data_IF_750578646235
#
_entry.id   IF_750578646235
#
_cell.length_a   1.000
_cell.length_b   1.000
_cell.length_c   1.000
_cell.angle_alpha   90.00
_cell.angle_beta   90.00
_cell.angle_gamma   90.00
#
_symmetry.space_group_name_H-M   'P 1'
#
loop_
_entity.id
_entity.type
_entity.pdbx_description
1 polymer ?
#
# COMPACT_ATOMS: atom_id res chain seq x y z
N UNK A 1 7.49 -5.11 12.37
CA UNK A 1 8.78 -5.79 12.52
C UNK A 1 8.89 -6.53 11.27
N UNK A 2 8.41 -7.12 10.55
CA UNK A 2 8.21 -8.05 9.36
C UNK A 2 8.12 -7.56 7.69
N UNK A 3 7.84 -5.97 7.77
CA UNK A 3 7.57 -5.96 6.59
C UNK A 3 9.06 -5.38 6.06
N UNK A 4 10.19 -5.25 6.70
CA UNK A 4 11.22 -5.47 6.01
C UNK A 4 12.29 -6.64 5.69
N UNK A 5 11.49 -7.86 6.51
CA UNK A 5 12.48 -8.56 5.75
C UNK A 5 11.62 -9.89 4.72
N UNK A 6 9.84 -9.51 4.50
CA UNK A 6 9.50 -9.58 3.35
C UNK A 6 10.03 -9.14 2.06
N UNK A 7 10.43 -7.94 2.26
CA UNK A 7 10.53 -7.27 0.96
C UNK A 7 12.13 -7.15 0.85
N UNK A 8 13.06 -7.87 2.32
CA UNK A 8 14.41 -8.07 1.69
C UNK A 8 14.88 -9.33 0.49
N UNK A 9 13.31 -10.58 0.98
CA UNK A 9 13.91 -11.21 -0.11
C UNK A 9 13.04 -11.39 -1.45
N UNK A 10 11.71 -10.30 -1.15
CA UNK A 10 11.25 -9.74 -2.61
C UNK A 10 12.40 -8.90 -3.38
N UNK A 11 13.13 -8.08 -3.05
CA UNK A 11 14.41 -7.14 -3.41
C UNK A 11 14.97 -8.37 -4.16
N UNK A 12 15.55 -8.86 -3.57
CA UNK A 12 16.64 -9.80 -3.98
C UNK A 12 16.06 -10.64 -5.71
N UNK A 13 15.21 -10.71 -5.91
CA UNK A 13 14.13 -11.29 -7.35
C UNK A 13 14.09 -10.39 -8.23
N UNK A 14 13.91 -8.94 -7.78
CA UNK A 14 13.98 -7.64 -8.79
C UNK A 14 14.70 -7.43 -9.34
N UNK A 15 15.94 -6.94 -9.11
CA UNK A 15 16.85 -6.45 -9.31
C UNK A 15 18.49 -7.24 -9.66
N UNK A 16 17.63 -7.62 -11.10
CA UNK A 16 19.46 -8.05 -12.05
C UNK A 16 19.99 -7.02 -12.48
N UNK A 17 20.86 -6.12 -11.65
CA UNK A 17 21.46 -4.84 -12.26
C UNK A 17 22.52 -4.91 -11.02
N UNK A 18 23.93 -5.47 -11.32
CA UNK A 18 24.93 -5.47 -10.72
C UNK A 18 25.89 -5.27 -9.03
N UNK A 19 26.15 -5.95 -8.50
CA UNK A 19 26.03 -6.88 -7.34
C UNK A 19 26.76 -5.42 -6.45
N UNK A 20 27.30 -4.42 -6.44
CA UNK A 20 27.77 -3.69 -5.52
C UNK A 20 26.76 -2.73 -5.58
N UNK A 21 25.67 -2.39 -6.58
CA UNK A 21 24.90 -1.29 -6.37
C UNK A 21 23.86 -1.68 -6.14
N UNK A 22 23.53 -3.26 -5.86
CA UNK A 22 22.34 -3.80 -5.36
C UNK A 22 22.15 -3.45 -3.80
N UNK A 23 23.27 -4.05 -3.45
CA UNK A 23 23.30 -3.97 -1.69
C UNK A 23 23.23 -2.46 -1.34
N UNK A 24 23.65 -1.25 -2.10
CA UNK A 24 23.35 0.24 -1.53
C UNK A 24 21.70 0.61 -1.43
N UNK A 25 20.91 -0.24 -2.75
CA UNK A 25 19.64 0.19 -2.98
C UNK A 25 18.62 -0.93 -1.85
N UNK A 26 19.27 -1.88 -1.54
CA UNK A 26 18.68 -2.63 -0.49
C UNK A 26 18.34 -2.55 0.58
N UNK A 27 19.74 -1.82 1.40
CA UNK A 27 19.82 -0.95 2.69
C UNK A 27 19.09 -0.26 2.19
N UNK A 28 19.16 0.84 1.67
CA UNK A 28 17.94 1.97 1.56
C UNK A 28 16.73 1.52 1.69
N UNK A 29 16.26 1.05 0.86
CA UNK A 29 14.81 0.55 0.94
C UNK A 29 14.36 -0.08 2.10
N UNK A 30 15.17 -1.29 2.71
CA UNK A 30 14.95 -1.12 4.35
C UNK A 30 14.84 -0.59 5.40
N UNK A 31 15.59 0.54 4.94
CA UNK A 31 15.53 2.05 6.18
C UNK A 31 14.45 2.19 5.10
N UNK A 32 13.86 2.89 4.65
CA UNK A 32 12.91 3.65 4.41
C UNK A 32 11.34 2.68 4.65
N UNK A 33 11.43 1.64 4.57
CA UNK A 33 10.48 0.75 5.34
C UNK A 33 10.12 0.67 6.46
N UNK A 34 11.52 0.86 7.15
CA UNK A 34 12.19 0.92 9.19
C UNK A 34 11.00 2.24 9.24
N UNK A 35 11.21 3.49 8.04
CA UNK A 35 11.01 4.41 9.00
C UNK A 35 9.45 5.03 8.45
N UNK A 36 8.86 4.79 7.29
CA UNK A 36 7.55 5.35 6.62
C UNK A 36 6.66 5.48 7.63
N UNK A 37 6.18 5.18 8.28
CA UNK A 37 5.07 5.21 9.54
C UNK A 37 5.62 5.31 10.94
N UNK A 38 6.71 6.35 10.80
CA UNK A 38 7.09 7.04 11.94
C UNK A 38 6.36 7.85 13.03
N UNK A 39 5.67 9.11 11.74
CA UNK A 39 4.09 9.99 11.77
C UNK A 39 3.55 9.10 12.73
N UNK A 40 3.13 7.77 12.31
CA UNK A 40 2.10 7.18 13.14
C UNK A 40 2.07 7.04 14.75
N UNK A 41 3.34 6.89 15.30
CA UNK A 41 3.68 6.83 16.47
C UNK A 41 3.11 8.34 17.47
N UNK A 42 3.20 9.73 16.84
CA UNK A 42 2.41 10.59 17.41
C UNK A 42 1.37 10.85 17.34
N UNK A 43 0.91 10.33 15.64
CA UNK A 43 -0.82 10.58 15.21
C UNK A 43 -1.55 9.58 16.11
N UNK A 44 -1.15 8.16 16.53
CA UNK A 44 -2.01 7.29 17.74
C UNK A 44 -1.66 8.27 19.01
N UNK A 45 -0.84 8.63 19.03
CA UNK A 45 -0.59 9.30 20.88
C UNK A 45 -1.50 10.50 20.98
N UNK A 46 -1.72 11.23 19.82
CA UNK A 46 -2.09 12.85 19.57
C UNK A 46 -4.11 12.16 20.17
N UNK A 47 -4.28 11.02 18.68
CA UNK A 47 -5.35 11.20 18.31
C UNK A 47 -6.15 9.57 18.71
N UNK A 48 -5.59 9.06 18.84
CA UNK A 48 -6.41 7.39 19.31
C UNK A 48 -6.97 6.96 18.45
N UNK A 49 -6.25 7.48 17.03
CA UNK A 49 -6.56 6.90 15.42
C UNK A 49 -5.34 7.02 14.31
N UNK A 50 -5.88 6.13 13.43
CA UNK A 50 -5.10 6.06 12.41
C UNK A 50 -5.77 6.67 11.07
N UNK A 51 -6.64 7.48 11.11
CA UNK A 51 -7.75 7.78 10.33
C UNK A 51 -6.97 9.07 9.62
N UNK A 52 -6.92 9.52 8.46
CA UNK A 52 -6.17 10.34 7.69
C UNK A 52 -6.14 12.01 7.83
N UNK A 53 -7.76 11.86 7.92
CA UNK A 53 -8.18 13.22 8.49
C UNK A 53 -7.57 13.90 9.90
N UNK A 54 -6.99 12.76 10.77
CA UNK A 54 -6.57 13.38 12.15
C UNK A 54 -4.96 13.96 11.54
N UNK A 55 -4.54 13.04 11.10
CA UNK A 55 -2.97 13.77 11.11
C UNK A 55 -2.36 13.51 9.45
N UNK A 56 -1.69 13.90 8.93
CA UNK A 56 -0.86 13.47 7.53
C UNK A 56 0.34 12.50 8.43
N UNK A 57 0.52 11.32 8.48
CA UNK A 57 1.80 10.91 9.01
C UNK A 57 2.81 10.79 8.16
N UNK A 58 2.41 10.89 7.24
CA UNK A 58 3.34 10.81 5.88
C UNK A 58 4.62 12.86 6.09
N UNK A 59 3.93 13.20 6.18
CA UNK A 59 4.37 14.69 6.09
C UNK A 59 4.73 14.97 7.58
N UNK A 60 4.29 14.46 8.68
CA UNK A 60 4.63 14.40 10.14
C UNK A 60 5.91 13.99 9.87
N UNK A 61 6.05 12.37 9.39
CA UNK A 61 7.67 11.78 9.71
C UNK A 61 8.66 12.41 8.63
N UNK A 62 7.99 13.05 7.45
CA UNK A 62 9.18 13.72 7.35
C UNK A 62 9.54 14.97 7.92
N UNK A 63 8.77 15.50 8.64
CA UNK A 63 9.05 16.71 10.00
C UNK A 63 10.15 16.04 10.84
N UNK A 64 9.77 15.34 11.07
CA UNK A 64 10.71 14.50 12.41
C UNK A 64 11.56 14.32 11.99
N UNK A 65 12.22 13.70 11.00
CA UNK A 65 13.32 13.08 10.18
C UNK A 65 14.25 14.01 9.84
N UNK A 66 13.49 15.62 9.47
CA UNK A 66 14.21 16.24 8.80
C UNK A 66 14.56 17.48 10.88
N UNK A 67 13.93 17.46 11.32
CA UNK A 67 14.09 17.91 12.49
C UNK A 67 15.47 17.60 13.03
N UNK A 68 15.96 19.11 14.17
CA UNK A 68 16.99 19.02 14.45
C UNK A 68 18.24 18.49 13.68
N UNK A 69 18.63 19.19 12.74
CA UNK A 69 19.69 19.38 11.61
C UNK A 69 19.34 17.59 11.12
N UNK A 70 18.46 16.66 10.57
CA UNK A 70 18.35 15.37 10.08
C UNK A 70 18.94 14.42 11.32
N UNK A 71 18.74 14.71 12.75
CA UNK A 71 19.58 14.10 13.81
C UNK A 71 18.94 12.69 14.20
N UNK A 72 17.58 12.27 13.97
CA UNK A 72 17.25 11.34 13.97
C UNK A 72 17.52 10.62 12.76
N UNK A 73 17.29 10.88 11.53
CA UNK A 73 18.04 10.30 10.79
C UNK A 73 19.51 9.76 10.11
N UNK A 74 20.36 10.76 11.45
CA UNK A 74 21.51 10.43 11.64
C UNK A 74 22.13 9.24 12.42
N UNK A 75 20.79 9.15 12.96
CA UNK A 75 21.20 7.50 13.66
C UNK A 75 21.11 6.18 12.83
N UNK A 76 20.37 6.59 11.69
CA UNK A 76 20.46 4.94 10.73
C UNK A 76 21.27 5.14 9.47
N UNK A 77 21.69 6.63 9.23
CA UNK A 77 22.20 6.82 7.87
C UNK A 77 23.33 8.25 8.41
N UNK A 78 24.49 8.02 7.97
CA UNK A 78 25.70 8.48 9.07
C UNK A 78 25.58 9.62 7.79
N UNK A 79 25.41 9.52 6.73
CA UNK A 79 25.57 10.37 5.40
C UNK A 79 24.57 10.86 4.78
N UNK A 80 24.34 11.94 4.25
CA UNK A 80 23.11 13.02 3.36
C UNK A 80 23.13 12.75 2.37
N UNK A 81 23.73 11.58 1.87
CA UNK A 81 23.79 11.53 -0.08
C UNK A 81 22.42 10.52 -0.21
N UNK A 82 21.87 10.16 1.01
CA UNK A 82 20.02 9.37 0.45
C UNK A 82 19.29 10.25 1.02
N UNK A 83 19.69 11.21 2.05
CA UNK A 83 18.47 11.93 2.74
C UNK A 83 17.13 12.48 1.42
N UNK A 84 17.58 13.05 0.61
CA UNK A 84 16.41 13.68 -0.62
C UNK A 84 15.28 12.26 -1.03
N UNK A 85 16.31 11.00 -0.90
CA UNK A 85 16.14 9.67 -1.63
C UNK A 85 14.90 9.50 -0.26
N UNK A 86 15.37 8.72 0.71
CA UNK A 86 14.38 9.02 2.01
C UNK A 86 13.54 9.83 2.08
N UNK A 87 13.72 11.02 2.34
CA UNK A 87 12.42 12.03 2.78
C UNK A 87 11.25 12.10 1.49
N UNK A 88 11.88 12.29 0.40
CA UNK A 88 10.88 12.13 -1.07
C UNK A 88 9.99 10.53 -0.49
N UNK A 89 10.79 9.64 -0.56
CA UNK A 89 9.74 8.23 -0.92
C UNK A 89 8.60 8.30 0.74
N UNK A 90 9.24 8.47 1.97
CA UNK A 90 8.02 8.42 3.41
C UNK A 90 7.32 9.66 3.13
N UNK A 91 7.38 10.82 2.51
CA UNK A 91 6.58 11.78 2.19
C UNK A 91 6.00 11.67 1.49
N UNK A 92 5.90 11.06 0.43
CA UNK A 92 4.78 10.61 -0.67
C UNK A 92 4.02 8.88 -0.62
N UNK A 93 4.44 8.46 -0.04
CA UNK A 93 4.58 6.64 0.00
C UNK A 93 2.64 6.61 0.42
N UNK A 94 2.11 7.79 0.55
CA UNK A 94 0.61 8.01 1.29
C UNK A 94 -0.23 8.44 0.42
N UNK A 95 0.17 9.13 -0.30
CA UNK A 95 -0.37 9.95 -1.74
C UNK A 95 -1.33 8.78 -2.34
N UNK A 96 -2.73 9.96 -2.49
CA UNK A 96 -3.33 9.36 -3.87
C UNK A 96 -2.63 8.79 -5.21
N UNK A 97 -2.40 9.90 -5.53
CA UNK A 97 -1.02 9.96 -7.05
C UNK A 97 -0.02 10.02 -6.37
N UNK A 98 0.95 9.33 -7.05
CA UNK A 98 2.62 9.73 -6.84
C UNK A 98 3.02 11.07 -8.13
N UNK A 99 3.73 12.08 -6.92
CA UNK A 99 4.25 13.23 -8.06
C UNK A 99 4.67 13.34 -9.15
N UNK A 100 4.96 14.23 -10.05
CA UNK A 100 6.25 13.79 -10.82
C UNK A 100 7.82 13.54 -10.14
N UNK A 101 8.26 12.82 -10.37
CA UNK A 101 9.73 12.54 -9.52
C UNK A 101 10.55 12.19 -10.16
N UNK A 102 11.69 13.16 -10.92
CA UNK A 102 12.79 13.18 -12.29
C UNK A 102 13.98 12.36 -11.99
N UNK A 103 14.30 12.23 -10.56
CA UNK A 103 15.02 10.96 -9.97
C UNK A 103 14.85 10.04 -10.35
N UNK A 104 15.08 9.13 -10.85
CA UNK A 104 15.16 7.27 -10.91
C UNK A 104 15.37 7.08 -9.94
N UNK A 105 16.23 7.38 -9.12
CA UNK A 105 16.80 6.70 -8.11
C UNK A 105 15.48 6.98 -7.03
N UNK A 106 15.41 8.09 -6.42
CA UNK A 106 14.10 8.63 -5.58
C UNK A 106 12.55 7.79 -6.36
N UNK A 107 12.62 7.79 -7.70
CA UNK A 107 11.34 7.11 -8.31
C UNK A 107 11.30 5.76 -8.09
N UNK A 108 12.39 5.17 -7.84
CA UNK A 108 12.57 3.72 -7.94
C UNK A 108 12.17 3.78 -6.49
N UNK A 109 12.51 3.90 -5.43
CA UNK A 109 12.19 3.89 -3.68
C UNK A 109 10.81 4.45 -3.26
N UNK A 110 10.50 5.35 -3.86
CA UNK A 110 9.01 6.06 -3.85
C UNK A 110 8.20 5.11 -4.24
N UNK A 111 8.07 4.58 -5.70
CA UNK A 111 7.25 3.17 -6.00
C UNK A 111 7.23 2.26 -4.85
N UNK A 112 8.51 1.77 -4.72
CA UNK A 112 8.94 0.39 -3.91
C UNK A 112 7.85 0.30 -2.48
N UNK A 113 8.28 1.39 -2.26
CA UNK A 113 7.58 1.65 -0.55
C UNK A 113 6.12 2.16 -0.32
N UNK A 114 5.47 2.22 -1.96
CA UNK A 114 4.25 2.17 -1.90
C UNK A 114 3.69 0.75 -1.90
N UNK A 115 4.36 0.02 -2.73
CA UNK A 115 4.29 -1.66 -2.75
C UNK A 115 4.28 -1.96 -1.56
N UNK A 116 5.49 -2.11 -1.17
CA UNK A 116 5.85 -2.69 0.15
C UNK A 116 4.50 -2.55 1.09
N UNK A 117 4.22 -1.20 1.32
CA UNK A 117 3.04 -0.85 2.40
C UNK A 117 1.80 -1.47 2.37
N UNK A 118 1.32 -1.69 0.67
CA UNK A 118 0.27 -2.04 -0.01
C UNK A 118 0.16 -3.63 0.41
N UNK A 119 1.35 -4.55 0.41
CA UNK A 119 1.68 -6.17 0.56
C UNK A 119 1.16 -6.16 2.59
N UNK A 120 1.72 -5.58 2.85
CA UNK A 120 1.71 -5.38 4.61
C UNK A 120 0.04 -5.49 4.80
N UNK A 121 -0.48 -3.93 5.00
CA UNK A 121 -1.97 -3.63 4.24
C UNK A 121 -2.56 -5.34 4.01
N UNK A 122 -1.86 -5.71 3.29
CA UNK A 122 -2.77 -7.14 2.72
C UNK A 122 -2.94 -8.05 3.80
N UNK A 123 -1.84 -8.46 4.17
CA UNK A 123 -1.56 -9.46 5.22
C UNK A 123 -2.35 -8.62 6.37
N UNK A 124 -2.60 -7.64 6.87
CA UNK A 124 -3.25 -7.11 7.98
C UNK A 124 -4.20 -7.56 7.81
N UNK A 125 -5.24 -7.43 6.64
CA UNK A 125 -6.36 -7.47 6.12
C UNK A 125 -6.64 -9.40 6.05
N UNK A 126 -5.83 -9.92 6.43
CA UNK A 126 -5.88 -11.39 6.53
C UNK A 126 -5.94 -12.05 7.55
N UNK A 127 -5.60 -11.57 8.80
CA UNK A 127 -5.25 -12.02 9.85
C UNK A 127 -5.92 -11.05 10.77
N UNK A 128 -6.14 -9.60 10.92
CA UNK A 128 -6.90 -9.12 12.10
C UNK A 128 -8.67 -9.20 11.71
N UNK A 129 -8.85 -9.47 12.57
CA UNK A 129 -10.03 -9.17 13.14
C UNK A 129 -10.71 -7.90 12.29
N UNK A 130 -12.40 -8.08 11.22
CA UNK A 130 -12.76 -7.52 10.46
C UNK A 130 -13.78 -7.10 11.40
N UNK A 131 -13.87 -6.66 12.74
CA UNK A 131 -14.58 -5.89 13.64
C UNK A 131 -14.04 -4.97 13.90
N UNK A 132 -12.22 -5.41 14.08
CA UNK A 132 -11.38 -3.91 14.41
C UNK A 132 -11.10 -3.15 13.18
N UNK A 133 -10.69 -3.71 12.10
CA UNK A 133 -10.58 -3.40 10.62
C UNK A 133 -12.00 -2.43 10.32
N UNK A 134 -12.93 -2.70 10.46
CA UNK A 134 -14.05 -1.88 9.93
C UNK A 134 -14.80 -1.30 10.98
N UNK A 135 -15.14 -1.73 12.45
CA UNK A 135 -15.70 -0.87 13.29
C UNK A 135 -17.01 -1.83 13.12
N UNK A 136 -17.39 -2.49 12.19
CA UNK A 136 -18.81 -3.20 12.21
C UNK A 136 -18.49 -4.61 11.88
N UNK A 137 -19.59 -5.46 12.46
CA UNK A 137 -19.78 -6.89 12.37
C UNK A 137 -19.46 -6.66 10.73
N UNK A 138 -19.08 -8.10 10.31
CA UNK A 138 -19.10 -8.79 9.08
C UNK A 138 -20.12 -8.63 8.54
N UNK A 139 -21.28 -9.53 8.84
CA UNK A 139 -22.68 -9.48 8.07
C UNK A 139 -23.21 -8.36 7.95
N UNK A 140 -23.06 -7.26 8.63
CA UNK A 140 -23.09 -6.10 8.22
C UNK A 140 -22.90 -5.03 7.20
N UNK A 141 -21.38 -5.16 7.29
CA UNK A 141 -20.85 -4.68 6.22
C UNK A 141 -21.41 -5.68 5.17
N UNK A 142 -21.02 -6.74 4.72
CA UNK A 142 -21.85 -7.64 3.43
C UNK A 142 -22.76 -7.26 3.13
N UNK A 143 -23.58 -6.63 3.79
CA UNK A 143 -25.37 -6.31 3.54
C UNK A 143 -25.54 -4.33 2.93
N UNK A 144 -24.23 -4.29 3.31
CA UNK A 144 -24.09 -2.52 1.96
C UNK A 144 -23.48 -2.55 0.93
N UNK A 145 -24.50 -1.43 0.40
CA UNK A 145 -24.15 -1.19 -1.05
C UNK A 145 -22.49 -0.63 -1.13
N UNK A 146 -22.19 -1.18 -2.38
CA UNK A 146 -21.00 -0.25 -3.17
C UNK A 146 -21.65 1.33 -3.61
N UNK A 147 -21.34 2.64 -2.76
CA UNK A 147 -21.40 3.87 -3.71
C UNK A 147 -21.40 3.65 -5.24
N UNK A 148 -21.98 4.20 -5.60
CA UNK A 148 -21.84 4.50 -7.29
C UNK A 148 -20.14 4.95 -7.56
N UNK A 149 -20.01 5.78 -6.91
CA UNK A 149 -18.48 6.82 -7.18
C UNK A 149 -17.24 5.50 -7.06
N UNK A 150 -17.71 5.42 -5.63
CA UNK A 150 -16.59 3.97 -5.79
C UNK A 150 -16.48 3.15 -6.85
N UNK A 151 -17.50 2.43 -7.13
CA UNK A 151 -17.53 1.51 -7.76
C UNK A 151 -17.39 2.19 -9.31
N UNK A 152 -18.21 2.98 -9.66
CA UNK A 152 -17.08 3.93 -11.28
C UNK A 152 -15.38 4.08 -11.38
N UNK A 153 -14.85 4.53 -9.85
CA UNK A 153 -13.50 4.06 -9.91
C UNK A 153 -12.92 2.99 -10.18
N UNK A 154 -13.67 2.16 -9.43
CA UNK A 154 -13.25 0.68 -9.91
C UNK A 154 -13.39 0.10 -11.27
N UNK A 155 -14.56 0.60 -11.91
CA UNK A 155 -14.58 0.14 -13.53
C UNK A 155 -13.22 1.11 -13.90
N UNK A 156 -12.75 2.19 -13.70
CA UNK A 156 -11.77 2.45 -14.27
C UNK A 156 -10.29 2.34 -14.26
N UNK A 157 -10.20 1.46 -13.04
CA UNK A 157 -9.06 0.57 -13.03
C UNK A 157 -8.45 1.36 -11.66
N UNK A 158 -8.67 2.35 -10.88
CA UNK A 158 -8.31 3.17 -10.39
C UNK A 158 -8.59 2.79 -8.49
N UNK A 159 -7.35 3.18 -7.94
CA UNK A 159 -7.33 3.22 -6.20
C UNK A 159 -8.88 3.98 -6.16
N UNK A 160 -9.47 3.44 -4.86
CA UNK A 160 -10.89 4.60 -4.29
C UNK A 160 -9.64 5.94 -3.71
N UNK A 161 -10.56 7.06 -4.39
CA UNK A 161 -9.92 8.09 -3.31
C UNK A 161 -10.78 8.13 -1.99
N UNK A 162 -10.22 8.35 -1.10
CA UNK A 162 -10.66 8.01 0.56
C UNK A 162 -11.81 9.16 0.65
N UNK A 163 -12.07 10.40 0.45
CA UNK A 163 -13.04 10.98 0.16
C UNK A 163 -14.28 10.84 -0.14
N UNK A 164 -14.61 10.22 -1.19
CA UNK A 164 -15.81 9.67 -1.97
C UNK A 164 -16.71 8.17 -1.42
N UNK A 165 -15.58 7.69 -0.06
CA UNK A 165 -16.12 6.89 0.61
C UNK A 165 -17.22 7.12 1.86
N UNK A 166 -18.77 6.39 1.59
CA UNK A 166 -19.95 6.93 2.22
C UNK A 166 -19.81 5.55 3.29
N UNK A 167 -19.05 4.32 3.32
CA UNK A 167 -20.02 3.29 4.42
C UNK A 167 -18.82 2.90 4.09
N UNK A 168 -19.04 1.71 5.32
CA UNK A 168 -17.63 0.40 5.29
C UNK A 168 -17.72 -0.34 4.31
N UNK A 169 -18.57 -0.69 3.67
CA UNK A 169 -18.32 -1.47 2.25
C UNK A 169 -17.46 -1.10 1.53
N UNK A 170 -17.06 0.41 1.49
CA UNK A 170 -16.60 1.02 0.33
C UNK A 170 -14.88 1.30 0.86
N UNK A 171 -15.00 1.39 2.05
CA UNK A 171 -13.94 0.99 3.03
C UNK A 171 -12.93 -0.48 2.30
N UNK A 172 -14.10 -1.34 2.64
CA UNK A 172 -12.98 -2.70 1.84
C UNK A 172 -13.06 -2.59 0.68
N UNK A 173 -13.72 -2.38 -0.34
CA UNK A 173 -13.71 -2.37 -1.59
C UNK A 173 -12.39 -1.45 -1.88
N UNK A 174 -12.39 -0.36 -1.25
CA UNK A 174 -10.80 0.27 -1.24
C UNK A 174 -9.73 -0.42 -1.27
N UNK A 175 -9.88 -1.20 -0.17
CA UNK A 175 -8.45 -2.32 0.20
C UNK A 175 -8.20 -3.77 -0.99
N UNK A 176 -9.16 -4.16 -1.98
CA UNK A 176 -9.10 -4.17 -3.18
C UNK A 176 -8.77 -3.48 -4.41
N UNK A 177 -8.87 -2.41 -4.51
CA UNK A 177 -9.33 -1.52 -5.68
C UNK A 177 -7.58 -0.61 -5.65
N UNK A 178 -7.00 -0.92 -4.33
CA UNK A 178 -5.88 -0.43 -3.96
C UNK A 178 -4.38 -1.00 -4.62
N UNK A 179 -5.02 -2.50 -5.39
CA UNK A 179 -4.11 -2.78 -6.41
C UNK A 179 -3.73 -2.80 -7.88
N UNK A 180 -4.83 -1.58 -8.09
CA UNK A 180 -5.04 -0.59 -9.27
C UNK A 180 -3.63 -0.01 -8.94
N UNK A 181 -3.12 0.34 -8.15
CA UNK A 181 -1.79 1.35 -7.65
C UNK A 181 -0.33 0.36 -7.22
N UNK A 182 -0.39 -0.99 -7.74
CA UNK A 182 0.62 -1.45 -7.66
C UNK A 182 1.91 -1.33 -8.73
N UNK A 183 3.25 -1.22 -8.48
CA UNK A 183 4.36 0.00 -9.54
C UNK A 183 5.37 -1.28 -10.28
N UNK A 184 5.27 -2.61 -9.62
CA UNK A 184 6.59 -3.53 -10.13
C UNK A 184 5.23 -4.68 -10.26
N UNK A 185 6.11 -5.38 -11.67
CA UNK A 185 5.99 -6.95 -11.79
C UNK A 185 6.32 -7.87 -11.03
N UNK A 186 6.93 -7.90 -10.29
CA UNK A 186 7.09 -8.82 -9.18
C UNK A 186 5.99 -8.28 -7.74
N UNK A 187 5.98 -7.22 -7.90
CA UNK A 187 4.71 -6.86 -6.81
C UNK A 187 3.51 -7.51 -7.10
N UNK A 188 3.19 -7.89 -8.95
CA UNK A 188 1.75 -7.99 -8.99
C UNK A 188 1.54 -9.69 -9.14
N UNK A 189 3.16 -10.38 -9.60
CA UNK A 189 3.14 -11.93 -9.47
C UNK A 189 3.47 -12.16 -7.99
N UNK A 190 3.63 -11.55 -6.90
CA UNK A 190 3.57 -12.52 -5.37
C UNK A 190 2.16 -12.02 -5.41
N UNK A 191 1.34 -11.31 -5.45
CA UNK A 191 0.21 -10.39 -4.89
C UNK A 191 -0.55 -11.98 -5.90
N UNK A 192 -0.56 -12.35 -7.29
CA UNK A 192 -1.47 -13.58 -7.44
C UNK A 192 -0.97 -14.59 -7.14
N UNK A 193 0.54 -15.06 -6.95
CA UNK A 193 0.97 -16.25 -6.09
C UNK A 193 0.52 -16.78 -4.53
N UNK A 194 0.24 -15.50 -4.28
CA UNK A 194 -0.66 -15.74 -2.71
C UNK A 194 -2.07 -15.79 -2.54
N UNK A 195 -2.89 -15.78 -3.94
CA UNK A 195 -3.90 -15.52 -4.41
C UNK A 195 -5.02 -14.17 -3.70
N UNK A 196 -3.85 -13.09 -2.92
CA UNK A 196 -4.32 -12.45 -1.85
C UNK A 196 -5.80 -11.32 -2.48
N UNK A 197 -6.02 -11.36 -3.42
CA UNK A 197 -7.33 -10.74 -4.35
C UNK A 197 -8.68 -11.19 -3.83
N UNK A 198 -8.46 -12.80 -4.19
CA UNK A 198 -9.63 -13.31 -3.61
C UNK A 198 -10.08 -13.49 -2.13
N UNK A 199 -8.54 -14.07 -1.31
CA UNK A 199 -8.68 -14.15 -0.25
C UNK A 199 -9.14 -13.06 0.94
N UNK A 200 -8.54 -12.21 0.47
CA UNK A 200 -9.36 -10.88 1.25
C UNK A 200 -10.72 -10.45 0.27
N UNK A 201 -11.31 -10.44 -0.53
CA UNK A 201 -12.56 -10.80 -1.02
C UNK A 201 -13.41 -11.60 0.20
N UNK A 202 -13.00 -12.89 -0.17
CA UNK A 202 -13.70 -13.84 0.55
C UNK A 202 -13.74 -13.85 2.21
N UNK A 203 -13.14 -13.00 2.77
CA UNK A 203 -13.12 -12.31 3.93
C UNK A 203 -14.77 -11.50 4.89
N UNK A 204 -15.28 -11.07 3.78
CA UNK A 204 -16.93 -10.44 4.05
C UNK A 204 -18.09 -11.90 3.42
N UNK A 205 -18.63 -12.12 4.14
CA UNK A 205 -20.05 -12.86 4.06
C UNK A 205 -21.16 -11.59 3.52
N UNK A 206 -20.89 -11.68 1.89
CA UNK A 206 -21.97 -10.93 1.23
C UNK A 206 -23.36 -11.06 1.12
N UNK A 207 -23.67 -11.12 2.15
CA UNK A 207 -25.54 -10.69 2.28
C UNK A 207 -26.23 -10.25 0.81
N UNK A 208 -25.82 -8.83 0.49
CA UNK A 208 -26.68 -8.24 -0.58
C UNK A 208 -25.92 -8.69 -1.95
N UNK A 209 -26.70 -9.19 -3.06
CA UNK A 209 -26.28 -9.95 -3.89
C UNK A 209 -26.09 -8.66 -5.31
N UNK A 210 -26.17 -7.34 -4.78
CA UNK A 210 -25.23 -6.59 -5.76
C UNK A 210 -24.12 -6.47 -5.20
N UNK A 211 -23.74 -6.13 -4.57
CA UNK A 211 -22.45 -5.94 -4.19
C UNK A 211 -21.76 -7.58 -4.09
N UNK A 212 -22.18 -8.25 -3.88
CA UNK A 212 -21.42 -9.57 -4.02
C UNK A 212 -20.98 -10.42 -5.31
N UNK A 213 -22.05 -9.52 -6.72
CA UNK A 213 -21.98 -9.73 -7.80
C UNK A 213 -20.61 -8.97 -8.33
N UNK A 214 -20.78 -7.14 -7.67
CA UNK A 214 -19.97 -6.28 -7.94
C UNK A 214 -17.90 -7.01 -7.71
N UNK A 215 -18.46 -7.27 -6.12
CA UNK A 215 -16.91 -7.90 -5.82
C UNK A 215 -16.47 -9.02 -6.27
N UNK A 216 -17.31 -10.18 -7.02
CA UNK A 216 -16.15 -11.12 -7.92
C UNK A 216 -16.05 -10.54 -8.85
N UNK A 217 -16.81 -9.63 -9.98
CA UNK A 217 -16.17 -8.72 -10.69
C UNK A 217 -15.06 -8.08 -10.34
N UNK A 218 -14.87 -7.26 -9.10
CA UNK A 218 -13.96 -6.59 -8.84
C UNK A 218 -12.37 -7.62 -8.96
N UNK A 219 -12.92 -9.06 -8.61
CA UNK A 219 -11.55 -9.89 -8.22
C UNK A 219 -11.04 -9.68 -9.58
N UNK A 220 -12.14 -10.42 -10.67
CA UNK A 220 -11.68 -10.56 -11.98
C UNK A 220 -10.79 -9.24 -12.20
N UNK A 221 -11.49 -8.38 -12.27
CA UNK A 221 -10.62 -7.09 -12.92
C UNK A 221 -9.66 -6.80 -12.52
N UNK A 222 -9.05 -6.68 -11.16
CA UNK A 222 -7.65 -6.85 -10.07
C UNK A 222 -6.92 -7.44 -10.59
N UNK A 223 -7.28 -8.72 -10.68
CA UNK A 223 -6.25 -10.23 -10.99
C UNK A 223 -6.21 -10.23 -12.96
N UNK A 224 -7.14 -9.50 -13.32
CA UNK A 224 -6.28 -9.26 -14.58
C UNK A 224 -5.42 -8.02 -14.97
N UNK A 225 -5.62 -7.13 -14.00
CA UNK A 225 -4.76 -6.01 -14.22
C UNK A 225 -3.15 -6.48 -13.89
N UNK A 226 -3.39 -7.03 -12.13
CA UNK A 226 -1.97 -7.77 -12.01
C UNK A 226 -1.70 -8.66 -13.30
N UNK A 227 -1.93 -9.42 -14.21
CA UNK A 227 -1.44 -10.37 -15.02
C UNK A 227 -0.64 -9.06 -15.93
N UNK A 228 -1.46 -8.38 -16.18
CA UNK A 228 -0.98 -7.82 -17.56
C UNK A 228 0.70 -6.82 -16.87
N UNK A 229 0.40 -6.09 -15.57
CA UNK A 229 1.38 -5.84 -15.15
C UNK A 229 2.80 -6.84 -14.62
N UNK A 230 2.37 -8.29 -14.66
CA UNK A 230 3.48 -9.18 -14.10
C UNK A 230 3.67 -9.79 -15.25
N UNK A 231 3.57 -9.39 -16.83
CA UNK A 231 3.57 -9.80 -18.09
C UNK A 231 3.13 -11.39 -18.53
N UNK A 232 2.28 -11.81 -17.26
CA UNK A 232 1.83 -12.95 -17.68
C UNK A 232 0.49 -12.82 -18.58
N UNK A 233 0.57 -13.90 -20.01
CA UNK A 233 -0.04 -14.13 -21.06
C UNK A 233 -1.15 -14.96 -20.43
N UNK A 234 -2.76 -15.02 -20.58
CA UNK A 234 -3.57 -16.10 -20.55
C UNK A 234 -3.52 -16.47 -21.89
N UNK A 235 -3.16 -17.56 -22.21
CA UNK A 235 -3.65 -19.00 -23.58
C UNK A 235 -5.07 -19.06 -23.27
N UNK A 236 -5.70 -18.12 -24.51
CA UNK A 236 -6.97 -18.56 -24.48
C UNK A 236 -7.46 -19.51 -25.79
#
# INVERSE_FOLDING_TARGET
MLCGYALADFMGNVVHVGVDKILGDVQLAKLIALLHDIGRFEQVKRYDSFEPFTMDHAVFGVELLEADSHRLLRCFAEEDAFDRVILTAIGTHSLYELPEIKDKKTLLHARLIRDADKLDNCRVKLVDSLDILLGMEAEKVGNLSISPKVWEMCLQEKSVYSPVRQNRMDYWVSYVAYFFDINYPASASFILEEDFVKRVIARIPYGNPDTRIKMEKLSVMVEAYLERLAGIKRDF
#
